data_IF_767114984403
#
_entry.id   IF_767114984403
#
_cell.length_a   1.000
_cell.length_b   1.000
_cell.length_c   1.000
_cell.angle_alpha   90.00
_cell.angle_beta   90.00
_cell.angle_gamma   90.00
#
_symmetry.space_group_name_H-M   'P 1'
#
loop_
_entity.id
_entity.type
_entity.pdbx_description
1 polymer ?
#
# COMPACT_ATOMS: atom_id res chain seq x y z
N UNK A 1 -26.26 -44.62 -11.49
CA UNK A 1 -25.20 -44.45 -11.20
C UNK A 1 -25.50 -43.82 -9.64
N UNK A 2 -24.57 -44.69 -8.40
CA UNK A 2 -24.82 -43.72 -7.20
C UNK A 2 -24.24 -42.65 -7.28
N UNK A 3 -24.43 -41.35 -7.68
CA UNK A 3 -23.61 -40.37 -6.54
C UNK A 3 -23.05 -40.88 -5.07
N UNK A 4 -21.89 -40.25 -5.25
CA UNK A 4 -20.57 -40.54 -4.34
C UNK A 4 -21.06 -39.97 -3.06
N UNK A 5 -21.54 -40.55 -1.86
CA UNK A 5 -21.56 -40.00 -0.69
C UNK A 5 -20.91 -38.70 0.00
N UNK A 6 -21.34 -37.09 -0.70
CA UNK A 6 -19.95 -36.05 -0.32
C UNK A 6 -19.84 -35.77 1.07
N UNK A 7 -20.30 -36.64 2.10
CA UNK A 7 -19.29 -36.52 3.52
C UNK A 7 -17.64 -37.45 3.15
N UNK A 8 -17.99 -39.05 2.22
CA UNK A 8 -17.26 -39.40 2.70
C UNK A 8 -15.67 -38.41 0.92
N UNK A 9 -16.22 -37.93 0.05
CA UNK A 9 -15.43 -36.85 -0.16
C UNK A 9 -14.71 -35.69 0.15
N UNK A 10 -15.46 -35.03 1.25
CA UNK A 10 -15.51 -34.06 1.88
C UNK A 10 -14.21 -34.66 3.20
N UNK A 11 -14.42 -35.82 3.73
CA UNK A 11 -13.06 -36.50 4.73
C UNK A 11 -11.90 -36.81 3.81
N UNK A 12 -12.03 -37.35 2.51
CA UNK A 12 -10.70 -37.93 1.72
C UNK A 12 -10.24 -36.24 1.11
N UNK A 13 -10.44 -35.36 1.13
CA UNK A 13 -10.32 -34.23 0.99
C UNK A 13 -9.27 -33.44 2.20
N UNK A 14 -9.97 -33.75 3.46
CA UNK A 14 -9.04 -32.97 4.42
C UNK A 14 -7.87 -33.87 4.61
N UNK A 15 -8.23 -35.16 4.30
CA UNK A 15 -7.35 -36.33 4.91
C UNK A 15 -5.94 -35.93 3.33
N UNK A 16 -6.33 -36.23 2.14
CA UNK A 16 -5.13 -35.75 1.19
C UNK A 16 -4.47 -34.24 1.44
N UNK A 17 -5.05 -33.22 2.16
CA UNK A 17 -4.88 -31.51 2.69
C UNK A 17 -3.57 -32.02 3.75
N UNK A 18 -4.17 -33.36 4.85
CA UNK A 18 -2.78 -33.40 5.69
C UNK A 18 -1.95 -34.03 5.13
N UNK A 19 -1.54 -35.17 4.35
CA UNK A 19 -0.66 -35.68 3.87
C UNK A 19 0.36 -35.04 2.55
N UNK A 20 -0.65 -33.97 2.29
CA UNK A 20 -0.06 -32.85 1.30
C UNK A 20 0.94 -31.73 2.05
N UNK A 21 0.43 -31.56 3.41
CA UNK A 21 1.29 -30.63 4.67
C UNK A 21 2.67 -31.51 4.75
N UNK A 22 2.64 -32.90 5.26
CA UNK A 22 3.45 -33.66 5.82
C UNK A 22 4.57 -33.92 4.35
N UNK A 23 4.34 -34.10 3.38
CA UNK A 23 5.22 -34.36 2.21
C UNK A 23 6.19 -33.37 1.32
N UNK A 24 6.03 -32.09 2.25
CA UNK A 24 6.48 -30.85 2.30
C UNK A 24 7.94 -30.64 3.05
N UNK A 25 8.28 -31.79 4.03
CA UNK A 25 9.23 -32.18 4.68
C UNK A 25 10.67 -32.67 3.57
N UNK A 26 10.52 -32.84 2.14
CA UNK A 26 11.36 -33.53 1.36
C UNK A 26 11.02 -34.04 0.05
N UNK A 27 9.97 -33.95 -0.30
CA UNK A 27 9.20 -34.49 -1.54
C UNK A 27 7.75 -33.90 -2.03
N UNK A 28 8.79 -32.75 -3.59
CA UNK A 28 7.46 -32.63 -3.92
C UNK A 28 5.57 -33.55 -4.23
N UNK A 29 5.11 -33.81 -3.62
CA UNK A 29 3.80 -34.60 -3.65
C UNK A 29 2.86 -33.65 -4.15
N UNK A 30 2.16 -34.16 -5.33
CA UNK A 30 1.18 -33.35 -6.31
C UNK A 30 -0.27 -33.86 -5.15
N UNK A 31 -1.04 -32.65 -5.77
CA UNK A 31 -2.89 -32.78 -5.12
C UNK A 31 -3.22 -34.23 -5.52
N UNK A 32 -3.01 -34.67 -7.02
CA UNK A 32 -3.33 -35.81 -7.35
C UNK A 32 -2.80 -37.36 -7.04
N UNK A 33 -1.51 -37.17 -6.39
CA UNK A 33 -0.92 -38.06 -5.72
C UNK A 33 -1.30 -38.38 -4.30
N UNK A 34 -1.70 -37.09 -3.78
CA UNK A 34 -2.14 -36.93 -2.21
C UNK A 34 -3.64 -37.66 -1.87
N UNK A 35 -4.52 -37.18 -3.11
CA UNK A 35 -5.96 -37.52 -3.62
C UNK A 35 -6.10 -39.25 -3.85
N UNK A 36 -4.47 -40.18 -4.39
CA UNK A 36 -4.54 -41.49 -4.66
C UNK A 36 -4.50 -42.22 -3.01
N UNK A 37 -3.83 -41.57 -2.10
CA UNK A 37 -3.60 -41.85 -0.93
C UNK A 37 -4.68 -42.23 -0.14
N UNK A 38 -5.39 -40.79 -0.04
CA UNK A 38 -6.76 -40.43 0.53
C UNK A 38 -7.82 -41.31 -0.18
N UNK A 39 -7.69 -42.57 -1.11
CA UNK A 39 -8.38 -43.68 -1.59
C UNK A 39 -9.98 -43.16 -2.64
N UNK A 40 -9.08 -42.05 -3.17
CA UNK A 40 -10.53 -41.61 -4.18
C UNK A 40 -10.08 -41.92 -5.51
N UNK A 41 -11.92 -42.21 -6.39
CA UNK A 41 -11.51 -43.06 -6.99
C UNK A 41 -10.51 -42.25 -8.37
N UNK A 42 -10.22 -42.57 -9.83
CA UNK A 42 -9.53 -41.94 -10.65
C UNK A 42 -10.19 -41.00 -11.44
N UNK A 43 -11.33 -40.82 -11.23
CA UNK A 43 -12.17 -39.90 -12.40
C UNK A 43 -12.34 -38.93 -10.96
N UNK A 44 -12.70 -39.09 -10.27
CA UNK A 44 -12.63 -37.70 -9.19
C UNK A 44 -11.50 -37.25 -8.52
N UNK A 45 -10.12 -37.67 -9.30
CA UNK A 45 -8.98 -37.48 -9.56
C UNK A 45 -8.41 -36.88 -10.54
N UNK A 46 -9.37 -36.78 -11.45
CA UNK A 46 -9.11 -35.71 -12.57
C UNK A 46 -9.81 -34.33 -12.25
N UNK A 47 -10.65 -34.26 -11.35
CA UNK A 47 -11.44 -33.36 -11.41
C UNK A 47 -10.72 -31.86 -10.71
N UNK A 48 -10.66 -31.02 -11.53
CA UNK A 48 -9.68 -29.81 -10.65
C UNK A 48 -10.47 -29.15 -9.67
N UNK A 49 -11.64 -29.02 -9.39
CA UNK A 49 -11.88 -28.38 -8.56
C UNK A 49 -11.77 -29.21 -7.25
N UNK A 50 -11.89 -30.45 -6.72
CA UNK A 50 -11.47 -31.13 -6.17
C UNK A 50 -9.68 -31.01 -5.71
N UNK A 51 -8.97 -30.81 -6.41
CA UNK A 51 -7.48 -30.47 -6.41
C UNK A 51 -7.52 -28.90 -5.43
N UNK A 52 -8.11 -27.97 -5.67
CA UNK A 52 -8.34 -26.96 -5.24
C UNK A 52 -9.13 -26.87 -3.94
N UNK A 53 -9.49 -27.55 -3.36
CA UNK A 53 -10.38 -27.83 -2.27
C UNK A 53 -9.25 -28.73 -1.07
N UNK A 54 -8.67 -29.45 -2.28
CA UNK A 54 -7.19 -30.10 -1.10
C UNK A 54 -6.15 -28.92 -0.85
N UNK A 55 -6.15 -27.74 -1.61
CA UNK A 55 -4.87 -27.15 -1.46
C UNK A 55 -5.53 -25.71 -0.55
N UNK A 56 -6.87 -25.60 -0.21
CA UNK A 56 -7.82 -24.81 0.68
C UNK A 56 -7.28 -25.52 2.44
N UNK A 57 -7.78 -26.92 2.09
CA UNK A 57 -7.37 -27.29 3.05
C UNK A 57 -6.32 -27.31 3.67
N UNK A 58 -5.26 -28.04 3.16
CA UNK A 58 -3.89 -27.37 3.58
C UNK A 58 -3.29 -26.16 3.78
N UNK A 59 -3.83 -25.29 3.42
CA UNK A 59 -3.64 -23.57 3.40
C UNK A 59 -4.56 -23.26 5.14
N UNK A 60 -5.62 -24.19 5.53
CA UNK A 60 -6.21 -23.94 6.56
C UNK A 60 -5.03 -24.78 7.94
N UNK A 61 -4.85 -25.88 7.69
CA UNK A 61 -4.35 -26.54 8.25
C UNK A 61 -2.89 -25.53 8.35
N UNK A 62 -1.81 -25.00 7.78
CA UNK A 62 -1.07 -24.16 7.78
C UNK A 62 -1.34 -22.75 8.60
N UNK A 63 -2.42 -22.08 8.53
CA UNK A 63 -2.90 -21.00 9.26
C UNK A 63 -3.28 -21.34 10.82
N UNK A 64 -4.14 -22.44 11.04
CA UNK A 64 -3.84 -22.93 12.46
C UNK A 64 -2.81 -23.31 13.07
N UNK A 65 -2.17 -23.67 12.66
CA UNK A 65 -0.50 -24.06 12.90
C UNK A 65 0.10 -23.06 13.51
N UNK A 66 0.14 -21.90 12.05
CA UNK A 66 0.82 -19.94 12.78
C UNK A 66 -0.19 -19.61 14.08
N UNK A 67 -1.91 -19.94 14.35
CA UNK A 67 -2.59 -19.46 15.00
C UNK A 67 -1.87 -19.47 16.23
N UNK A 68 -1.31 -21.19 16.59
CA UNK A 68 -1.14 -21.72 17.86
C UNK A 68 0.27 -21.50 18.61
N UNK A 69 1.70 -21.28 17.38
CA UNK A 69 2.38 -20.58 17.17
C UNK A 69 2.28 -18.98 17.81
N UNK A 70 2.07 -18.28 17.44
CA UNK A 70 1.26 -16.68 17.77
C UNK A 70 1.40 -17.07 19.48
N UNK A 71 -0.25 -18.09 19.67
CA UNK A 71 -1.04 -18.02 21.05
C UNK A 71 0.32 -18.27 21.83
N UNK A 72 1.09 -19.36 21.52
CA UNK A 72 2.49 -19.96 22.32
C UNK A 72 3.05 -18.92 22.58
N UNK A 73 3.24 -18.21 21.73
CA UNK A 73 4.70 -17.12 22.04
C UNK A 73 4.03 -16.11 22.67
N UNK A 74 2.75 -15.56 22.85
CA UNK A 74 2.05 -14.23 23.65
C UNK A 74 1.86 -15.45 24.93
N UNK A 75 1.82 -16.97 25.48
CA UNK A 75 1.57 -16.92 26.63
C UNK A 75 2.91 -16.20 27.50
N UNK A 76 2.69 -14.91 28.14
CA UNK A 76 3.40 -14.87 29.30
C UNK A 76 2.90 -15.47 30.62
N UNK A 77 3.73 -16.24 31.23
CA UNK A 77 3.17 -16.69 32.77
C UNK A 77 2.13 -15.96 33.28
N UNK A 78 0.58 -16.34 33.13
CA UNK A 78 -0.19 -15.30 34.16
C UNK A 78 -1.09 -16.81 34.51
N UNK A 79 -0.83 -17.34 35.82
CA UNK A 79 -2.12 -18.02 36.28
C UNK A 79 -3.14 -17.67 36.56
N UNK A 80 -4.10 -18.25 36.64
CA UNK A 80 -5.60 -18.51 37.01
C UNK A 80 -6.76 -18.76 35.95
N UNK A 81 -7.39 -19.84 36.40
CA UNK A 81 -8.87 -20.15 36.34
C UNK A 81 -9.35 -20.98 35.29
N UNK A 82 -10.00 -21.67 34.79
CA UNK A 82 -11.37 -21.92 33.89
C UNK A 82 -12.51 -21.33 34.03
N UNK A 83 -12.69 -20.73 32.78
CA UNK A 83 -14.06 -20.65 32.90
C UNK A 83 -14.27 -21.39 31.38
N UNK A 84 -15.44 -22.25 31.42
CA UNK A 84 -16.27 -23.19 30.23
C UNK A 84 -17.06 -22.23 29.92
N UNK A 85 -17.70 -21.75 28.53
CA UNK A 85 -18.47 -21.52 27.56
C UNK A 85 -19.16 -21.97 26.92
N UNK A 86 -20.59 -22.02 26.25
CA UNK A 86 -20.56 -23.60 25.66
C UNK A 86 -21.37 -22.84 24.28
N UNK A 87 -20.96 -23.06 23.41
CA UNK A 87 -21.74 -22.59 22.03
C UNK A 87 -23.41 -22.45 21.64
N UNK A 88 -23.90 -21.77 20.93
CA UNK A 88 -25.19 -21.52 20.35
C UNK A 88 -24.85 -22.23 19.36
N UNK A 89 -26.31 -23.49 19.18
CA UNK A 89 -26.86 -23.73 18.15
C UNK A 89 -27.05 -22.69 16.42
N UNK A 90 -26.51 -23.44 15.90
CA UNK A 90 -27.00 -22.37 14.21
C UNK A 90 -28.10 -23.32 13.13
N UNK A 91 -29.23 -22.61 13.47
CA UNK A 91 -30.32 -23.02 12.69
C UNK A 91 -30.10 -22.25 10.92
N UNK A 92 -29.69 -23.51 10.10
CA UNK A 92 -29.67 -23.25 8.37
C UNK A 92 -31.26 -22.53 7.97
N UNK A 93 -31.58 -21.40 7.75
CA UNK A 93 -32.41 -21.37 6.43
C UNK A 93 -31.80 -20.93 5.14
N UNK A 94 -32.72 -22.27 4.58
CA UNK A 94 -31.97 -22.52 3.09
C UNK A 94 -33.34 -21.82 2.34
N UNK A 95 -32.28 -20.38 1.45
CA UNK A 95 -32.91 -20.06 0.24
C UNK A 95 -32.33 -20.52 -1.15
N UNK A 96 -33.64 -20.56 -1.46
CA UNK A 96 -33.23 -21.40 -3.02
C UNK A 96 -32.87 -20.10 -3.95
N UNK A 97 -31.39 -20.43 -4.58
CA UNK A 97 -30.37 -20.01 -5.30
C UNK A 97 -31.20 -19.75 -6.74
N UNK A 98 -31.74 -18.64 -7.41
CA UNK A 98 -31.82 -18.29 -8.55
C UNK A 98 -30.46 -18.32 -9.26
N UNK A 99 -30.31 -19.17 -10.30
CA UNK A 99 -28.91 -19.28 -11.55
C UNK A 99 -28.95 -18.07 -12.38
N UNK A 100 -27.75 -16.48 -11.37
CA UNK A 100 -27.53 -15.57 -12.56
C UNK A 100 -26.68 -15.84 -13.20
N UNK A 101 -26.23 -15.05 -14.54
CA UNK A 101 -25.70 -15.50 -15.33
C UNK A 101 -24.37 -15.20 -14.76
N UNK A 102 -23.33 -16.19 -14.65
CA UNK A 102 -21.49 -15.58 -14.41
C UNK A 102 -21.14 -13.78 -14.33
N UNK A 103 -21.16 -12.82 -13.72
CA UNK A 103 -21.16 -12.02 -13.19
C UNK A 103 -19.34 -12.33 -14.08
N UNK A 104 -18.38 -11.76 -14.58
CA UNK A 104 -17.31 -11.28 -15.21
C UNK A 104 -16.88 -11.45 -13.65
N UNK A 105 -15.77 -11.70 -13.34
CA UNK A 105 -15.10 -12.18 -11.68
C UNK A 105 -14.04 -10.45 -11.99
N UNK A 106 -14.47 -9.46 -11.60
CA UNK A 106 -13.41 -8.37 -11.18
C UNK A 106 -12.23 -8.90 -10.64
N UNK A 107 -10.93 -8.97 -11.85
CA UNK A 107 -10.16 -9.34 -11.34
C UNK A 107 -9.61 -8.20 -10.10
N UNK A 108 -9.30 -9.02 -8.95
CA UNK A 108 -8.67 -7.88 -8.07
C UNK A 108 -6.94 -7.26 -8.46
N UNK A 109 -7.02 -5.73 -8.64
CA UNK A 109 -6.31 -5.15 -9.28
C UNK A 109 -4.38 -5.33 -7.89
N UNK A 110 -3.61 -5.34 -8.58
CA UNK A 110 -2.22 -5.52 -7.60
C UNK A 110 -2.13 -4.12 -6.89
N UNK A 111 -1.43 -4.18 -6.33
CA UNK A 111 -0.96 -3.22 -5.06
C UNK A 111 -0.21 -1.99 -5.75
N UNK A 112 0.54 -2.63 -6.61
CA UNK A 112 1.09 -1.63 -7.78
C UNK A 112 0.51 -0.85 -8.95
N UNK A 113 -0.44 -1.38 -8.88
CA UNK A 113 -1.80 -0.94 -10.34
C UNK A 113 -2.51 -0.13 -9.53
N UNK A 114 -2.86 -0.61 -8.19
CA UNK A 114 -3.80 0.48 -7.40
C UNK A 114 -3.06 2.08 -7.07
N UNK A 115 -1.75 1.97 -7.07
CA UNK A 115 -0.73 2.71 -6.64
C UNK A 115 -0.74 3.87 -7.85
N UNK A 116 -0.40 3.13 -8.97
CA UNK A 116 -0.44 3.77 -10.67
C UNK A 116 -1.47 4.55 -10.67
N UNK A 117 -2.91 3.77 -10.72
CA UNK A 117 -3.99 4.57 -10.69
C UNK A 117 -4.45 5.67 -10.06
N UNK A 118 -4.21 5.99 -8.49
CA UNK A 118 -4.29 7.01 -7.32
C UNK A 118 -3.23 7.92 -8.39
N UNK A 119 -2.12 7.96 -8.42
CA UNK A 119 -1.23 8.84 -8.67
C UNK A 119 -1.80 9.15 -10.23
N UNK A 120 -2.09 8.85 -10.83
CA UNK A 120 -2.84 9.26 -12.08
C UNK A 120 -4.23 9.86 -11.57
N UNK A 121 -5.21 9.40 -11.15
CA UNK A 121 -6.43 9.99 -10.68
C UNK A 121 -5.44 11.70 -9.85
N UNK A 122 -4.71 11.63 -9.52
CA UNK A 122 -4.19 13.03 -8.66
C UNK A 122 -3.69 13.97 -9.36
N UNK A 123 -3.50 13.72 -10.84
CA UNK A 123 -2.73 14.28 -11.69
C UNK A 123 -3.67 14.77 -12.69
N UNK A 124 -4.39 14.34 -12.64
CA UNK A 124 -5.99 14.42 -13.27
C UNK A 124 -6.10 15.37 -12.93
N UNK A 125 -6.65 14.93 -11.13
CA UNK A 125 -7.95 15.84 -10.62
C UNK A 125 -6.74 17.55 -10.34
N UNK A 126 -5.45 17.08 -10.33
CA UNK A 126 -4.79 18.75 -9.97
C UNK A 126 -4.94 19.48 -11.77
N UNK A 127 -4.58 18.59 -12.86
CA UNK A 127 -4.47 19.23 -14.11
C UNK A 127 -5.88 19.95 -14.68
N UNK A 128 -6.98 19.34 -14.00
CA UNK A 128 -8.23 19.72 -14.32
C UNK A 128 -8.77 20.94 -13.65
N UNK A 129 -7.50 20.87 -12.12
CA UNK A 129 -8.06 21.79 -11.18
C UNK A 129 -7.26 23.71 -12.11
N UNK A 130 -6.34 23.09 -12.31
CA UNK A 130 -5.41 24.26 -13.33
C UNK A 130 -6.63 24.93 -14.59
N UNK A 131 -6.62 24.13 -15.70
CA UNK A 131 -7.39 24.26 -16.70
C UNK A 131 -8.57 24.62 -16.61
N UNK A 132 -9.38 23.93 -15.45
CA UNK A 132 -10.34 25.33 -14.66
C UNK A 132 -10.34 26.49 -14.12
N UNK A 133 -9.04 26.87 -13.56
CA UNK A 133 -9.06 28.47 -13.66
C UNK A 133 -8.81 29.04 -14.56
N UNK A 134 -6.95 28.21 -15.65
CA UNK A 134 -7.56 29.03 -16.90
C UNK A 134 -8.70 29.98 -17.25
N UNK A 135 -9.24 28.30 -17.95
CA UNK A 135 -10.43 29.13 -18.26
C UNK A 135 -11.58 29.57 -17.09
N UNK A 136 -11.36 30.04 -16.50
CA UNK A 136 -12.02 31.39 -15.06
C UNK A 136 -11.61 32.26 -15.55
N UNK A 137 -9.87 32.48 -15.77
CA UNK A 137 -9.17 33.49 -15.98
C UNK A 137 -9.59 34.61 -17.34
N UNK A 138 -9.39 33.43 -18.43
CA UNK A 138 -9.87 33.75 -19.68
C UNK A 138 -11.42 33.82 -20.18
N UNK A 139 -12.55 33.57 -19.22
CA UNK A 139 -13.60 34.42 -19.10
C UNK A 139 -13.49 35.51 -18.62
N UNK A 140 -12.94 35.89 -17.05
CA UNK A 140 -12.95 37.05 -16.78
C UNK A 140 -12.54 38.53 -17.75
N UNK A 141 -10.82 37.67 -18.47
CA UNK A 141 -10.78 38.63 -19.14
C UNK A 141 -11.37 38.94 -20.30
N UNK A 142 -12.04 38.04 -20.91
CA UNK A 142 -13.24 38.63 -21.93
C UNK A 142 -14.57 39.45 -21.70
N UNK A 143 -14.79 39.51 -20.18
CA UNK A 143 -15.76 40.40 -19.22
C UNK A 143 -14.98 41.51 -19.31
N UNK A 144 -14.17 41.83 -19.02
CA UNK A 144 -13.28 43.08 -18.76
C UNK A 144 -13.00 43.82 -20.00
N UNK A 145 -12.34 43.08 -21.50
CA UNK A 145 -12.50 44.03 -22.73
C UNK A 145 -13.79 44.30 -22.91
N UNK A 146 -14.67 43.45 -23.25
CA UNK A 146 -16.37 44.06 -23.32
C UNK A 146 -16.64 45.20 -22.90
N UNK A 147 -16.37 45.29 -21.54
CA UNK A 147 -16.46 46.43 -20.19
C UNK A 147 -15.91 47.84 -21.30
N UNK A 148 -14.79 47.31 -21.59
CA UNK A 148 -13.61 48.33 -21.87
C UNK A 148 -14.17 48.70 -23.34
N UNK A 149 -14.23 48.11 -24.28
CA UNK A 149 -14.81 48.38 -25.88
C UNK A 149 -15.91 49.19 -25.52
N UNK A 150 -17.29 48.89 -24.55
CA UNK A 150 -18.45 49.67 -24.32
C UNK A 150 -18.43 50.74 -24.01
N UNK A 151 -17.20 51.01 -22.78
CA UNK A 151 -17.04 52.05 -22.46
C UNK A 151 -16.02 53.39 -23.57
N UNK A 152 -15.29 52.63 -24.59
CA UNK A 152 -15.12 53.16 -25.66
C UNK A 152 -16.30 53.82 -26.71
N UNK A 153 -17.70 53.05 -26.91
CA UNK A 153 -18.67 52.77 -27.65
C UNK A 153 -18.78 51.76 -28.53
N UNK A 154 -17.63 51.19 -28.27
CA UNK A 154 -17.31 50.03 -29.43
C UNK A 154 -18.28 48.63 -29.78
N UNK A 155 -18.99 47.88 -30.70
CA UNK A 155 -19.43 46.48 -30.35
C UNK A 155 -18.21 45.76 -30.65
N UNK A 156 -18.50 45.07 -29.27
CA UNK A 156 -17.63 43.70 -29.05
C UNK A 156 -18.43 42.70 -29.19
N UNK A 157 -18.06 41.55 -29.99
CA UNK A 157 -18.89 40.09 -29.97
C UNK A 157 -17.75 39.37 -28.91
N UNK A 158 -18.28 39.00 -27.55
CA UNK A 158 -17.57 38.48 -26.75
C UNK A 158 -17.90 36.96 -26.94
N UNK A 159 -16.40 35.85 -26.64
CA UNK A 159 -16.33 34.68 -26.76
C UNK A 159 -17.51 34.22 -25.72
N UNK A 160 -18.06 33.14 -26.00
CA UNK A 160 -18.98 32.30 -24.81
C UNK A 160 -18.18 31.59 -24.01
N UNK A 161 -18.36 31.14 -22.30
CA UNK A 161 -17.65 30.36 -21.87
C UNK A 161 -17.77 28.88 -22.30
N UNK A 162 -18.64 28.49 -23.10
CA UNK A 162 -18.27 27.38 -23.92
C UNK A 162 -17.36 27.39 -24.85
N UNK A 163 -17.04 28.11 -25.68
CA UNK A 163 -16.55 28.29 -26.72
C UNK A 163 -14.05 28.06 -26.59
N UNK A 164 -14.86 29.18 -25.12
CA UNK A 164 -13.01 29.22 -24.32
C UNK A 164 -13.19 27.72 -23.97
N UNK A 165 -14.04 27.29 -23.54
CA UNK A 165 -14.34 25.33 -22.41
C UNK A 165 -13.39 24.64 -23.67
N UNK A 166 -14.06 25.00 -24.88
CA UNK A 166 -13.43 23.95 -26.30
C UNK A 166 -12.62 24.32 -26.92
N UNK A 167 -11.88 25.34 -26.67
CA UNK A 167 -10.34 25.58 -27.41
C UNK A 167 -9.81 24.63 -26.05
N UNK A 168 -9.73 25.52 -24.66
CA UNK A 168 -8.87 24.33 -23.67
C UNK A 168 -9.04 22.83 -23.70
N UNK A 169 -10.24 22.44 -24.11
CA UNK A 169 -10.20 20.99 -23.93
C UNK A 169 -9.56 20.61 -25.22
N UNK A 170 -9.26 21.39 -26.63
CA UNK A 170 -8.76 20.83 -27.47
C UNK A 170 -7.26 20.83 -27.64
N UNK A 171 -6.81 21.33 -26.17
CA UNK A 171 -5.23 21.39 -25.63
C UNK A 171 -4.62 19.98 -25.62
N UNK A 172 -3.55 19.93 -26.60
CA UNK A 172 -3.02 18.21 -25.82
C UNK A 172 -3.06 17.64 -24.83
N UNK A 173 -2.87 18.22 -23.56
CA UNK A 173 -2.45 17.86 -22.24
C UNK A 173 -3.95 17.63 -21.43
N UNK A 174 -5.18 18.47 -22.23
CA UNK A 174 -6.63 17.74 -21.71
C UNK A 174 -7.34 16.91 -22.53
N UNK A 175 -6.37 16.35 -23.88
CA UNK A 175 -7.02 15.30 -24.39
C UNK A 175 -6.23 14.34 -23.99
N UNK A 176 -5.00 14.18 -23.85
CA UNK A 176 -4.34 13.38 -23.42
C UNK A 176 -4.75 12.84 -21.89
N UNK A 177 -5.29 13.38 -21.19
CA UNK A 177 -5.81 13.19 -19.67
C UNK A 177 -7.47 12.91 -19.76
N UNK A 178 -7.95 12.80 -20.60
CA UNK A 178 -9.08 12.63 -21.06
C UNK A 178 -10.18 13.94 -20.14
N UNK A 179 -9.69 15.35 -19.73
CA UNK A 179 -10.01 16.24 -19.27
C UNK A 179 -11.31 16.71 -20.23
N UNK A 180 -12.81 16.89 -19.93
CA UNK A 180 -13.72 17.44 -19.88
C UNK A 180 -13.89 18.77 -18.89
N UNK A 181 -13.69 19.85 -19.87
CA UNK A 181 -14.19 21.24 -19.21
C UNK A 181 -15.68 21.79 -19.30
N UNK A 182 -16.97 21.96 -18.35
CA UNK A 182 -18.06 22.26 -19.02
C UNK A 182 -18.32 23.94 -18.91
N UNK A 183 -18.53 24.11 -19.83
CA UNK A 183 -18.84 25.93 -19.86
C UNK A 183 -20.09 26.84 -18.76
N UNK A 184 -20.75 25.84 -18.27
CA UNK A 184 -21.88 26.33 -17.42
C UNK A 184 -21.01 26.28 -15.76
N UNK A 185 -20.35 25.32 -15.70
CA UNK A 185 -19.47 25.04 -14.27
C UNK A 185 -18.80 26.29 -14.34
N UNK A 186 -17.73 26.55 -15.69
CA UNK A 186 -16.79 28.27 -15.47
C UNK A 186 -17.68 29.08 -15.27
N UNK A 187 -18.87 29.33 -16.02
CA UNK A 187 -19.77 30.51 -16.23
C UNK A 187 -20.11 30.71 -14.70
N UNK A 188 -20.11 29.78 -13.98
CA UNK A 188 -20.98 29.66 -12.56
C UNK A 188 -19.73 30.16 -11.55
N UNK A 189 -18.59 29.48 -12.07
CA UNK A 189 -17.52 29.98 -10.89
C UNK A 189 -17.17 31.40 -10.88
N UNK A 190 -17.18 31.87 -12.29
CA UNK A 190 -17.14 33.38 -12.64
C UNK A 190 -17.81 34.41 -11.85
N UNK A 191 -19.24 33.53 -12.35
CA UNK A 191 -20.45 34.59 -11.69
C UNK A 191 -20.50 34.85 -10.08
N UNK A 192 -19.92 33.58 -9.12
CA UNK A 192 -19.83 33.57 -8.04
C UNK A 192 -18.21 34.10 -7.32
N UNK A 193 -17.67 34.69 -8.64
CA UNK A 193 -16.22 35.33 -8.35
C UNK A 193 -15.28 34.05 -7.71
N UNK A 194 -15.15 33.31 -7.88
CA UNK A 194 -14.61 32.11 -7.79
C UNK A 194 -13.77 30.97 -8.89
N UNK A 195 -12.54 31.61 -8.51
CA UNK A 195 -11.59 30.85 -9.77
C UNK A 195 -11.24 29.12 -9.33
N UNK A 196 -11.65 28.74 -8.23
CA UNK A 196 -11.38 27.79 -7.78
C UNK A 196 -12.69 26.36 -8.20
N UNK A 197 -12.22 25.21 -8.28
CA UNK A 197 -13.25 24.04 -8.58
C UNK A 197 -13.73 23.84 -7.59
N UNK A 198 -15.16 24.13 -7.27
CA UNK A 198 -15.74 23.60 -6.05
C UNK A 198 -16.21 21.64 -5.86
N UNK A 199 -15.03 21.50 -4.59
CA UNK A 199 -14.66 20.33 -4.21
C UNK A 199 -16.75 19.30 -3.96
N UNK A 200 -16.79 18.51 -4.36
CA UNK A 200 -17.90 17.80 -4.12
C UNK A 200 -18.24 17.52 -2.48
N UNK A 201 -18.96 17.18 -1.77
CA UNK A 201 -19.79 17.45 -0.72
C UNK A 201 -19.58 18.78 -0.12
N UNK A 202 -20.27 17.98 1.54
CA UNK A 202 -19.39 19.61 2.58
C UNK A 202 -18.43 19.78 2.81
N UNK A 203 -17.57 21.04 3.10
CA UNK A 203 -16.37 21.26 3.52
C UNK A 203 -16.18 20.32 4.64
N UNK A 204 -15.23 19.94 4.94
CA UNK A 204 -14.84 19.33 6.06
C UNK A 204 -14.72 20.35 7.43
N UNK A 205 -14.85 19.84 8.53
CA UNK A 205 -14.64 20.68 9.73
C UNK A 205 -13.16 21.04 10.05
N UNK A 206 -11.87 20.36 9.07
CA UNK A 206 -11.03 20.91 9.43
C UNK A 206 -10.36 21.32 8.15
N UNK A 207 -10.08 22.83 8.58
CA UNK A 207 -9.33 24.03 7.80
C UNK A 207 -8.29 22.94 6.83
N UNK A 208 -8.54 23.74 5.63
CA UNK A 208 -7.24 23.27 4.62
C UNK A 208 -5.97 22.76 4.79
N UNK A 209 -5.51 24.20 5.34
CA UNK A 209 -4.20 24.51 5.79
C UNK A 209 -4.10 23.27 6.86
N UNK A 210 -4.42 23.12 8.39
CA UNK A 210 -4.37 22.15 9.48
C UNK A 210 -4.42 20.74 8.48
N UNK A 211 -4.84 20.26 7.93
CA UNK A 211 -5.14 19.23 7.20
C UNK A 211 -3.44 18.92 6.10
N UNK A 212 -3.38 20.15 5.53
CA UNK A 212 -2.16 20.13 4.85
C UNK A 212 -0.73 19.79 5.74
N UNK A 213 -0.39 20.59 6.88
CA UNK A 213 0.45 20.26 7.88
C UNK A 213 0.41 19.12 8.45
N UNK A 214 -1.02 18.52 8.76
CA UNK A 214 -1.19 16.93 8.81
C UNK A 214 -1.02 15.81 7.78
N UNK A 215 -0.82 16.05 6.56
CA UNK A 215 -0.47 15.86 5.54
C UNK A 215 0.93 15.43 5.51
N UNK A 216 1.80 16.47 5.71
CA UNK A 216 3.37 17.17 5.44
C UNK A 216 4.26 16.35 6.61
N UNK A 217 3.54 16.21 7.85
CA UNK A 217 3.91 15.57 8.95
C UNK A 217 3.91 13.95 9.08
N UNK A 218 2.81 13.30 8.79
CA UNK A 218 2.45 12.21 8.55
C UNK A 218 3.35 11.73 6.92
N UNK A 219 4.05 12.35 5.91
CA UNK A 219 5.07 12.12 4.87
C UNK A 219 5.97 12.60 5.57
N UNK A 220 6.75 13.16 6.66
CA UNK A 220 8.02 13.12 7.33
C UNK A 220 8.15 12.26 8.07
N UNK A 221 7.38 11.34 8.63
CA UNK A 221 7.21 10.49 9.88
C UNK A 221 7.27 9.71 8.92
N UNK A 222 6.63 9.27 7.26
CA UNK A 222 6.85 7.89 6.64
C UNK A 222 8.56 7.78 6.02
N UNK A 223 9.11 9.00 6.23
CA UNK A 223 10.47 8.93 5.41
C UNK A 223 11.16 8.53 6.43
N UNK A 224 11.52 9.58 7.24
CA UNK A 224 12.08 9.26 8.37
C UNK A 224 11.85 7.41 9.11
N UNK A 225 10.93 7.23 9.03
CA UNK A 225 10.80 5.54 9.22
C UNK A 225 11.06 4.38 8.13
N UNK A 226 11.18 5.14 7.00
CA UNK A 226 12.00 4.49 6.11
C UNK A 226 13.41 4.27 6.23
N UNK A 227 14.26 5.47 6.54
CA UNK A 227 15.59 5.95 6.70
C UNK A 227 15.92 5.04 7.99
N UNK A 228 14.98 4.86 9.05
CA UNK A 228 15.68 4.34 10.36
C UNK A 228 15.43 2.61 9.99
N UNK A 229 15.02 1.80 8.96
CA UNK A 229 15.11 0.67 8.63
C UNK A 229 14.36 -0.15 9.96
N UNK A 230 13.38 0.56 9.98
CA UNK A 230 12.63 -0.01 10.91
C UNK A 230 11.33 -0.53 10.57
N UNK A 231 11.80 -1.63 10.37
CA UNK A 231 10.08 -2.38 9.81
C UNK A 231 9.45 -2.46 10.65
N UNK A 232 8.52 -1.33 11.04
CA UNK A 232 6.83 -1.09 11.48
C UNK A 232 5.78 -2.40 10.98
N UNK A 233 5.59 -3.21 11.72
CA UNK A 233 4.44 -4.47 11.66
C UNK A 233 3.34 -3.48 12.22
N UNK A 234 2.22 -2.99 11.96
CA UNK A 234 1.32 -1.93 12.59
C UNK A 234 1.44 -0.91 12.37
N UNK A 235 2.36 -0.28 11.35
CA UNK A 235 2.36 1.58 11.15
C UNK A 235 0.80 1.99 11.13
N UNK A 236 -0.21 1.25 9.88
CA UNK A 236 -1.31 1.89 9.92
C UNK A 236 -2.37 1.95 10.91
N UNK A 237 -2.57 1.16 11.93
CA UNK A 237 -3.43 1.54 12.99
C UNK A 237 -2.64 2.57 13.69
N UNK A 238 -1.35 2.41 14.32
CA UNK A 238 -0.28 3.67 14.93
C UNK A 238 -0.59 5.14 14.12
N UNK A 239 -0.40 5.35 13.35
CA UNK A 239 -1.07 6.01 12.40
C UNK A 239 -2.23 6.98 12.04
N UNK A 240 -3.16 5.98 12.16
CA UNK A 240 -4.31 6.52 12.61
C UNK A 240 -4.91 6.88 14.11
N UNK A 241 -4.31 6.18 14.77
CA UNK A 241 -4.76 6.94 16.17
C UNK A 241 -3.55 7.91 16.48
N UNK A 242 -2.50 7.92 15.68
CA UNK A 242 -2.02 9.52 16.39
C UNK A 242 -2.52 10.80 15.81
N UNK A 243 -3.41 10.41 14.40
CA UNK A 243 -4.12 11.34 13.38
C UNK A 243 -4.79 11.71 13.99
N UNK A 244 -5.76 11.08 14.43
CA UNK A 244 -7.29 10.99 15.53
C UNK A 244 -6.74 12.26 16.58
N UNK A 245 -5.43 11.66 17.30
CA UNK A 245 -5.20 12.50 18.53
C UNK A 245 -4.40 13.40 18.34
N UNK A 246 -3.96 14.22 17.33
CA UNK A 246 -3.62 15.17 17.17
C UNK A 246 -4.66 16.01 16.70
N UNK A 247 -5.87 15.74 16.03
CA UNK A 247 -7.07 16.37 15.52
C UNK A 247 -8.01 17.12 16.74
N UNK A 248 -8.42 15.50 17.62
CA UNK A 248 -8.92 15.60 18.69
C UNK A 248 -8.42 16.74 19.63
N UNK A 249 -7.34 17.02 19.89
CA UNK A 249 -6.65 17.86 20.63
C UNK A 249 -7.43 19.48 20.50
N UNK A 250 -8.54 19.63 19.19
CA UNK A 250 -8.31 20.74 19.01
C UNK A 250 -10.35 20.87 19.72
N UNK A 251 -10.30 22.45 19.80
CA UNK A 251 -11.72 22.89 20.39
C UNK A 251 -12.64 22.42 19.43
N UNK A 252 -13.77 21.74 19.68
CA UNK A 252 -15.14 21.38 18.66
C UNK A 252 -14.83 20.17 18.05
N UNK A 253 -13.18 19.55 18.32
CA UNK A 253 -13.44 18.08 17.29
C UNK A 253 -12.97 16.78 18.02
N UNK A 254 -13.25 16.72 19.45
CA UNK A 254 -13.40 16.21 20.54
C UNK A 254 -13.82 14.46 20.46
N UNK A 255 -14.53 14.04 19.45
CA UNK A 255 -14.99 12.76 19.11
C UNK A 255 -14.55 11.62 17.90
N UNK A 256 -13.46 12.45 16.97
CA UNK A 256 -13.21 11.47 15.98
C UNK A 256 -12.57 10.30 16.37
N UNK A 257 -13.02 9.56 15.74
CA UNK A 257 -12.62 7.99 15.91
C UNK A 257 -12.60 7.35 14.77
N UNK A 258 -11.92 6.45 13.83
CA UNK A 258 -11.81 5.46 12.97
C UNK A 258 -10.89 5.81 12.20
N UNK A 259 -11.05 5.44 10.82
CA UNK A 259 -10.18 5.28 10.03
C UNK A 259 -10.00 6.56 8.71
N UNK A 260 -11.33 6.77 8.29
CA UNK A 260 -12.05 7.45 7.32
C UNK A 260 -11.13 8.75 7.14
N UNK A 261 -10.63 9.84 8.22
CA UNK A 261 -9.52 10.51 8.09
C UNK A 261 -7.85 10.23 7.84
N UNK A 262 -7.73 9.30 8.14
CA UNK A 262 -5.96 8.58 7.91
C UNK A 262 -6.01 8.11 6.57
N UNK A 263 -7.38 7.50 5.93
CA UNK A 263 -7.53 7.03 4.61
C UNK A 263 -7.67 8.30 3.56
N UNK A 264 -8.23 9.47 4.05
CA UNK A 264 -8.19 10.59 3.21
C UNK A 264 -7.11 11.39 3.32
N UNK A 265 -6.33 11.49 4.11
CA UNK A 265 -4.34 11.70 4.31
C UNK A 265 -3.96 10.44 3.44
N UNK A 266 -3.73 9.56 3.73
CA UNK A 266 -3.14 8.44 2.83
C UNK A 266 -3.70 8.76 1.10
N UNK A 267 -5.09 8.95 0.64
CA UNK A 267 -5.30 9.29 -0.52
C UNK A 267 -4.64 10.65 -0.80
N UNK A 268 -4.75 11.65 -0.71
CA UNK A 268 -3.55 12.77 -1.03
C UNK A 268 -1.83 12.84 -1.09
N UNK A 269 -1.07 11.44 0.09
CA UNK A 269 -0.10 11.42 -0.15
C UNK A 269 0.58 10.39 -0.86
N UNK A 270 -0.94 9.82 -1.44
CA UNK A 270 0.18 8.46 -2.43
C UNK A 270 0.36 8.91 -4.47
N UNK A 271 -0.47 10.11 -4.39
CA UNK A 271 1.26 11.13 -5.23
C UNK A 271 2.20 10.72 -5.09
N UNK A 272 2.92 11.52 -3.89
CA UNK A 272 3.67 11.79 -3.53
C UNK A 272 4.93 10.83 -2.92
N UNK A 273 4.32 9.63 -2.24
CA UNK A 273 5.15 8.45 -1.47
C UNK A 273 5.60 7.81 -2.58
N UNK A 274 6.41 7.52 -3.44
CA UNK A 274 6.88 6.61 -4.28
C UNK A 274 7.01 5.20 -3.45
N UNK A 275 5.74 4.53 -3.46
CA UNK A 275 6.31 2.68 -2.82
C UNK A 275 6.85 1.95 -3.78
N UNK A 276 8.26 2.54 -4.20
CA UNK A 276 8.74 1.49 -5.01
C UNK A 276 9.46 0.06 -4.38
N UNK A 277 9.94 -0.63 -4.57
CA UNK A 277 10.73 -1.23 -4.25
C UNK A 277 12.12 -0.74 -3.73
N UNK A 278 12.61 -0.79 -2.25
CA UNK A 278 13.64 0.03 -1.52
C UNK A 278 14.72 -0.65 -2.43
N UNK A 279 15.81 0.40 -2.63
CA UNK A 279 16.90 -0.12 -3.70
C UNK A 279 17.68 -1.04 -2.80
N UNK A 280 17.83 -2.27 -3.54
CA UNK A 280 18.34 -3.67 -2.63
C UNK A 280 19.82 -3.59 -2.06
N UNK A 281 20.44 -2.48 -2.86
CA UNK A 281 22.00 -2.06 -3.37
C UNK A 281 21.75 -1.09 -1.86
N UNK A 282 21.42 -0.09 -1.65
CA UNK A 282 21.04 0.64 -0.48
C UNK A 282 20.64 0.26 0.43
N UNK A 283 19.88 -0.34 1.13
CA UNK A 283 19.53 -1.40 1.86
C UNK A 283 20.36 -1.77 2.07
N UNK A 284 21.14 -2.46 1.73
CA UNK A 284 22.12 -3.48 2.24
C UNK A 284 23.32 -2.59 2.65
N UNK A 285 24.24 -1.88 1.26
CA UNK A 285 24.50 -0.81 2.09
C UNK A 285 24.74 -0.25 3.74
N UNK A 286 23.78 0.10 3.97
CA UNK A 286 22.92 1.09 5.39
C UNK A 286 23.21 -0.22 6.28
N UNK A 287 22.95 -1.12 5.69
CA UNK A 287 22.81 -2.75 6.98
C UNK A 287 24.38 -3.10 6.89
N UNK A 288 25.55 -3.09 6.05
CA UNK A 288 26.74 -3.39 6.31
C UNK A 288 27.31 -1.91 6.68
N UNK A 289 26.63 -0.96 6.39
CA UNK A 289 27.41 0.45 6.94
C UNK A 289 27.40 0.82 8.79
N UNK A 290 26.91 0.30 9.01
CA UNK A 290 26.52 0.14 10.93
C UNK A 290 27.51 0.69 11.43
N UNK A 291 27.67 1.47 12.42
CA UNK A 291 28.83 1.63 13.25
C UNK A 291 29.10 0.25 13.96
N UNK A 292 28.56 -0.56 14.67
CA UNK A 292 28.50 -2.00 14.59
C UNK A 292 29.16 -3.23 13.71
N UNK A 293 28.53 -3.18 12.63
CA UNK A 293 29.56 -4.16 11.54
C UNK A 293 30.41 -3.42 10.65
N UNK A 294 30.73 -2.19 11.17
CA UNK A 294 31.85 -1.66 10.59
C UNK A 294 33.25 -1.74 11.38
N UNK A 295 32.72 -1.65 13.04
CA UNK A 295 33.94 -2.13 14.00
C UNK A 295 34.16 -3.57 14.07
N UNK A 296 33.21 -4.09 14.11
CA UNK A 296 33.22 -5.98 14.00
C UNK A 296 34.05 -6.12 12.77
N UNK A 297 34.35 -5.36 11.55
CA UNK A 297 34.72 -5.73 10.56
C UNK A 297 36.28 -5.43 10.63
N UNK A 298 36.61 -4.26 11.28
CA UNK A 298 37.69 -4.00 11.84
C UNK A 298 38.70 -4.61 12.81
N UNK A 299 37.84 -4.80 13.92
CA UNK A 299 38.15 -5.94 14.67
C UNK A 299 39.07 -7.33 14.57
N UNK A 300 37.88 -7.77 12.98
CA UNK A 300 38.33 -8.96 12.58
C UNK A 300 39.58 -9.03 11.75
N UNK A 301 39.30 -8.14 11.03
CA UNK A 301 40.87 -7.73 10.04
C UNK A 301 41.94 -7.73 11.31
N UNK A 302 41.98 -6.92 11.60
CA UNK A 302 43.06 -6.73 12.90
C UNK A 302 43.56 -8.04 13.37
N UNK A 303 42.91 -8.55 14.26
CA UNK A 303 42.83 -10.42 14.38
C UNK A 303 43.64 -10.85 13.34
N UNK A 304 42.74 -10.93 12.34
CA UNK A 304 43.75 -11.46 10.98
C UNK A 304 45.19 -11.22 10.90
N UNK A 305 45.22 -9.92 10.97
CA UNK A 305 46.83 -9.72 11.03
C UNK A 305 47.10 -10.01 11.77
N UNK A 306 47.13 -9.54 12.94
CA UNK A 306 48.11 -10.44 14.27
C UNK A 306 48.40 -12.28 13.88
N UNK A 307 46.85 -12.98 13.61
CA UNK A 307 47.37 -14.08 13.26
C UNK A 307 48.20 -14.68 12.14
N UNK A 308 48.23 -13.78 11.20
CA UNK A 308 48.86 -14.04 10.29
C UNK A 308 50.39 -13.63 10.33
N UNK A 309 50.91 -13.10 11.74
CA UNK A 309 51.83 -12.58 11.92
C UNK A 309 52.42 -11.19 11.55
N UNK A 310 51.47 -10.58 11.30
CA UNK A 310 51.97 -9.34 9.91
C UNK A 310 51.70 -7.70 10.68
N UNK A 311 51.30 -7.93 12.26
CA UNK A 311 51.15 -7.28 12.95
C UNK A 311 51.19 -7.75 14.57
N UNK A 312 51.42 -6.62 15.69
CA UNK A 312 51.34 -7.02 16.90
C UNK A 312 50.63 -6.11 17.23
N UNK A 313 49.79 -6.03 18.17
CA UNK A 313 49.53 -5.03 19.60
C UNK A 313 50.16 -4.84 20.40
N UNK A 314 50.36 -3.85 20.90
CA UNK A 314 51.04 -2.65 21.97
C UNK A 314 50.20 -1.41 22.03
N UNK A 315 49.99 -1.81 23.26
CA UNK A 315 48.98 -0.57 24.20
C UNK A 315 47.91 -0.29 23.11
N UNK A 316 46.98 -1.43 23.22
CA UNK A 316 46.02 -1.18 22.22
C UNK A 316 46.02 -0.64 20.83
N UNK A 317 47.32 -0.10 20.18
CA UNK A 317 47.69 0.30 18.79
C UNK A 317 48.08 -1.16 17.80
N UNK A 318 47.70 -0.72 16.76
CA UNK A 318 47.88 -1.85 16.24
C UNK A 318 49.67 -1.59 15.59
N UNK A 319 50.79 -2.58 15.33
CA UNK A 319 51.87 -2.18 14.98
C UNK A 319 51.81 -3.04 13.98
N UNK A 320 52.03 -2.50 12.87
CA UNK A 320 52.59 -3.54 11.78
C UNK A 320 53.47 -3.63 11.51
N UNK A 321 54.29 -5.16 10.87
CA UNK A 321 56.25 -5.36 10.50
C UNK A 321 56.26 -4.27 9.36
N UNK A 322 57.08 -3.53 9.62
CA UNK A 322 58.14 -2.77 8.42
C UNK A 322 57.77 -3.33 6.88
N UNK A 323 58.39 -4.26 6.71
CA UNK A 323 58.37 -5.36 5.42
C UNK A 323 56.76 -5.11 5.03
N UNK A 324 55.47 -5.65 5.48
CA UNK A 324 54.12 -5.23 5.25
C UNK A 324 53.96 -3.59 5.15
N UNK A 325 54.30 -2.92 5.48
CA UNK A 325 53.94 -1.79 5.23
C UNK A 325 54.51 -1.07 3.60
N UNK A 326 55.76 -1.86 3.89
CA UNK A 326 56.53 -1.50 2.65
C UNK A 326 55.82 -2.49 1.03
N UNK A 327 55.36 -3.17 1.23
CA UNK A 327 54.54 -4.08 0.78
C UNK A 327 53.05 -3.15 0.41
N UNK A 328 51.93 -2.69 1.43
CA UNK A 328 51.24 -2.09 1.45
C UNK A 328 51.28 -0.72 0.11
N UNK A 329 52.44 -0.01 0.58
CA UNK A 329 53.05 1.43 -0.32
C UNK A 329 52.85 0.85 -1.54
N UNK A 330 53.65 -0.06 -1.82
CA UNK A 330 54.04 -0.52 -3.45
C UNK A 330 52.78 -1.03 -4.06
N UNK A 331 51.25 -1.73 -3.38
CA UNK A 331 50.44 -1.94 -4.02
C UNK A 331 49.42 -1.03 -4.06
N UNK A 332 49.65 0.14 -3.23
CA UNK A 332 48.38 1.19 -3.46
C UNK A 332 49.41 2.23 -4.55
N UNK A 333 50.55 2.54 -4.73
CA UNK A 333 50.76 3.16 -5.81
C UNK A 333 50.99 2.21 -7.91
#
# INVERSE_FOLDING_TARGET
MSRPNRKRVDEAVQTAGMILKLAKNGQGMTAQSALRHAGVSTEDRANRNLHKRVHRAKSKLDNQKKQLLDDFESMELDSEAEKVFPFPDSQESVIPIVPTAPKMMKMRRTSHQATGQRKVNIQTRDLKAKLFQEACEAVQQENEKEQRLKAEGKAYKKKSAEVICGEINAQPLAQVHGIKLIGRSVRNAVLENRVVLKKRGEPGKLPEEYFKALCDAVKSYSLLSVEDGKKVTNLRPKLTKMVNACVNKLEGESSRQGRKLFDRVQAELAGELNVGKPNRIEQRRQQYATYANINQWYSNLQQFFIDQGFAKLIDDELVFHQFVLLLILLLII
#
